data_IF_481974640514
#
_entry.id   IF_481974640514
#
_cell.length_a   1.000
_cell.length_b   1.000
_cell.length_c   1.000
_cell.angle_alpha   90.00
_cell.angle_beta   90.00
_cell.angle_gamma   90.00
#
_symmetry.space_group_name_H-M   'P 1'
#
loop_
_entity.id
_entity.type
_entity.pdbx_description
1 polymer ?
#
# COMPACT_ATOMS: atom_id res chain seq x y z
N UNK A 1 12.78 15.10 22.59
CA UNK A 1 11.32 14.55 22.81
C UNK A 1 11.17 14.41 20.76
N UNK A 2 10.25 13.34 20.49
CA UNK A 2 10.10 13.17 19.10
C UNK A 2 9.92 11.97 18.38
N UNK A 3 10.06 11.06 19.37
CA UNK A 3 10.55 9.55 18.62
C UNK A 3 8.91 8.52 18.86
N UNK A 4 8.29 8.89 20.08
CA UNK A 4 6.60 8.28 19.76
C UNK A 4 6.10 8.90 18.76
N UNK A 5 5.88 10.03 17.69
CA UNK A 5 5.32 10.42 16.84
C UNK A 5 5.58 9.75 15.33
N UNK A 6 7.00 9.00 15.52
CA UNK A 6 7.45 8.01 14.37
C UNK A 6 6.81 6.74 14.36
N UNK A 7 7.07 6.42 15.34
CA UNK A 7 6.65 5.13 16.03
C UNK A 7 4.98 4.56 15.68
N UNK A 8 4.52 5.76 15.89
CA UNK A 8 2.91 5.74 15.53
C UNK A 8 2.17 5.91 14.33
N UNK A 9 2.93 6.40 13.29
CA UNK A 9 3.08 6.86 12.05
C UNK A 9 3.79 5.28 11.32
N UNK A 10 4.49 4.74 11.42
CA UNK A 10 5.00 3.50 11.04
C UNK A 10 4.24 2.45 11.09
N UNK A 11 3.23 2.41 12.24
CA UNK A 11 2.03 1.43 12.79
C UNK A 11 0.89 1.62 11.88
N UNK A 12 0.70 2.89 11.51
CA UNK A 12 -0.50 3.29 10.71
C UNK A 12 -0.01 3.07 9.51
N UNK A 13 0.83 3.22 9.00
CA UNK A 13 1.79 2.78 7.24
C UNK A 13 1.72 1.15 7.40
N UNK A 14 2.00 0.34 8.47
CA UNK A 14 1.61 -1.04 8.54
C UNK A 14 0.32 -1.19 8.28
N UNK A 15 -0.67 -0.94 8.98
CA UNK A 15 -1.50 -1.03 8.81
C UNK A 15 -2.60 -0.57 7.50
N UNK A 16 -1.86 -0.17 6.90
CA UNK A 16 -2.39 0.90 5.55
C UNK A 16 -1.84 -0.25 4.47
N UNK A 17 -0.55 -0.70 4.53
CA UNK A 17 -0.46 -1.88 3.48
C UNK A 17 -0.64 -3.12 3.80
N UNK A 18 -1.31 -3.59 5.10
CA UNK A 18 -2.21 -4.84 5.38
C UNK A 18 -3.69 -4.59 4.64
N UNK A 19 -3.95 -3.48 4.91
CA UNK A 19 -5.33 -3.25 4.23
C UNK A 19 -5.42 -3.03 3.06
N UNK A 20 -4.55 -2.78 2.11
CA UNK A 20 -3.66 -2.75 0.87
C UNK A 20 -4.23 -4.12 0.33
N UNK A 21 -3.40 -4.87 0.87
CA UNK A 21 -2.73 -6.43 0.60
C UNK A 21 -3.66 -7.02 0.48
N UNK A 22 -4.69 -7.30 2.09
CA UNK A 22 -5.83 -7.64 1.62
C UNK A 22 -6.73 -7.23 0.81
N UNK A 23 -7.15 -6.13 0.44
CA UNK A 23 -8.07 -5.69 -0.23
C UNK A 23 -7.58 -6.57 -1.75
N UNK A 24 -6.28 -6.35 -2.04
CA UNK A 24 -5.61 -6.90 -3.04
C UNK A 24 -5.96 -8.09 -3.51
N UNK A 25 -6.09 -8.86 -2.97
CA UNK A 25 -5.87 -10.11 -2.63
C UNK A 25 -7.58 -10.74 -2.55
N UNK A 26 -8.38 -10.10 -1.98
CA UNK A 26 -9.84 -10.29 -1.97
C UNK A 26 -10.25 -9.73 -3.45
N UNK A 27 -9.81 -8.72 -4.34
CA UNK A 27 -10.12 -8.41 -5.25
C UNK A 27 -9.72 -9.65 -6.30
N UNK A 28 -8.32 -10.27 -6.16
CA UNK A 28 -8.01 -11.38 -6.80
C UNK A 28 -8.40 -12.28 -6.47
N UNK A 29 -9.64 -13.06 -5.82
CA UNK A 29 -10.47 -13.76 -5.88
C UNK A 29 -11.75 -13.99 -6.12
N UNK A 30 -12.39 -12.77 -5.70
CA UNK A 30 -13.87 -12.20 -6.00
C UNK A 30 -14.37 -10.95 -7.20
N UNK A 31 -13.06 -10.74 -7.85
CA UNK A 31 -13.50 -9.74 -8.86
C UNK A 31 -11.84 -9.68 -10.01
N UNK A 32 -12.48 -8.92 -11.01
CA UNK A 32 -11.89 -8.62 -12.18
C UNK A 32 -11.28 -6.95 -12.14
N UNK A 33 -11.93 -6.28 -10.82
CA UNK A 33 -11.74 -4.56 -10.70
C UNK A 33 -10.12 -4.50 -10.35
N UNK A 34 -9.76 -3.84 -10.84
CA UNK A 34 -7.75 -3.32 -11.04
C UNK A 34 -7.50 -2.29 -10.60
N UNK A 35 -8.80 -1.37 -9.85
CA UNK A 35 -8.94 0.12 -9.92
C UNK A 35 -8.84 0.31 -8.23
N UNK A 36 -7.86 0.69 -7.43
CA UNK A 36 -7.94 1.23 -5.89
C UNK A 36 -7.82 2.53 -5.62
N UNK A 37 -8.31 3.16 -5.03
CA UNK A 37 -8.50 4.41 -4.39
C UNK A 37 -7.60 4.54 -2.83
N UNK A 38 -6.40 5.44 -2.62
CA UNK A 38 -5.72 5.37 -1.41
C UNK A 38 -6.05 6.91 -1.35
N UNK A 39 -6.16 7.04 0.62
CA UNK A 39 -6.12 8.60 0.81
C UNK A 39 -5.02 8.72 1.42
N UNK A 40 -3.91 8.03 1.31
CA UNK A 40 -2.74 7.72 2.02
C UNK A 40 -1.41 7.82 0.78
N UNK A 41 -0.72 9.22 1.46
CA UNK A 41 0.49 9.29 0.39
C UNK A 41 1.61 8.81 0.19
N UNK A 42 1.80 8.17 1.41
CA UNK A 42 3.21 7.82 2.36
C UNK A 42 3.32 6.53 1.01
N UNK A 43 1.63 5.74 1.11
CA UNK A 43 1.06 4.47 0.68
C UNK A 43 1.35 4.40 -1.30
N UNK A 44 1.04 5.57 -1.38
CA UNK A 44 1.59 5.65 -2.70
C UNK A 44 2.88 6.14 -2.84
N UNK A 45 3.49 6.72 -2.46
CA UNK A 45 5.17 7.02 -2.12
C UNK A 45 5.86 5.27 -2.37
N UNK A 46 5.31 4.63 -1.26
CA UNK A 46 5.91 3.20 -0.98
C UNK A 46 5.94 2.10 -2.61
N UNK A 47 4.67 2.53 -3.36
CA UNK A 47 4.38 1.99 -4.42
C UNK A 47 5.38 2.63 -5.34
N UNK A 48 5.95 3.73 -5.30
CA UNK A 48 6.06 4.39 -6.50
C UNK A 48 7.61 4.11 -6.22
N UNK A 49 7.94 4.25 -5.13
CA UNK A 49 9.62 3.96 -5.01
C UNK A 49 10.07 2.95 -3.22
N UNK A 50 9.60 1.98 -3.32
CA UNK A 50 9.71 0.54 -2.66
C UNK A 50 11.27 1.11 -2.30
N UNK A 51 12.30 1.32 -2.59
CA UNK A 51 13.52 1.08 -2.25
C UNK A 51 13.49 2.77 -1.14
N UNK A 52 12.90 3.47 -1.29
CA UNK A 52 12.74 4.31 0.03
C UNK A 52 12.55 3.51 0.88
N UNK A 53 11.56 2.62 1.24
CA UNK A 53 11.13 2.46 2.44
C UNK A 53 11.50 0.72 3.07
N UNK A 54 12.61 0.96 3.09
CA UNK A 54 13.96 -0.38 3.76
C UNK A 54 13.02 -1.33 4.45
N UNK A 55 12.18 -0.36 5.58
CA UNK A 55 11.54 -0.89 7.10
C UNK A 55 10.71 -1.59 6.54
N UNK A 56 9.75 -1.53 5.24
CA UNK A 56 8.65 -2.32 4.64
C UNK A 56 8.82 -3.25 3.73
N UNK A 57 10.19 -3.82 3.17
CA UNK A 57 11.01 -4.71 2.20
C UNK A 57 10.05 -5.40 1.81
N UNK A 58 9.47 -6.69 2.88
CA UNK A 58 8.87 -7.51 2.72
C UNK A 58 7.61 -7.79 2.50
N UNK A 59 6.62 -6.90 2.86
CA UNK A 59 5.67 -6.05 3.03
C UNK A 59 5.34 -5.76 1.24
N UNK A 60 6.22 -4.93 0.69
CA UNK A 60 6.35 -3.91 -0.26
C UNK A 60 6.38 -5.03 -1.45
N UNK A 61 7.52 -6.52 -1.35
CA UNK A 61 7.34 -7.12 -2.18
C UNK A 61 6.57 -7.90 -2.34
N UNK A 62 5.55 -8.38 -1.27
CA UNK A 62 4.73 -9.12 -1.55
C UNK A 62 3.50 -8.46 -2.11
N UNK A 63 3.31 -6.80 -1.88
CA UNK A 63 2.37 -6.10 -2.67
C UNK A 63 2.89 -6.29 -4.35
N UNK A 64 3.84 -5.91 -4.70
CA UNK A 64 4.31 -5.99 -5.78
C UNK A 64 4.27 -7.43 -6.66
N UNK A 65 4.56 -8.53 -5.90
CA UNK A 65 4.26 -9.64 -6.39
C UNK A 65 2.82 -9.83 -6.87
N UNK A 66 2.15 -9.66 -6.09
CA UNK A 66 0.36 -9.51 -5.97
C UNK A 66 -0.10 -7.97 -7.22
N UNK A 67 0.60 -7.09 -7.64
CA UNK A 67 0.51 -6.18 -8.53
C UNK A 67 1.06 -7.13 -10.13
N UNK A 68 1.99 -7.66 -10.09
CA UNK A 68 2.54 -8.71 -11.32
C UNK A 68 1.27 -9.61 -10.96
N UNK A 69 0.09 -10.00 -10.71
CA UNK A 69 -1.22 -10.72 -11.56
C UNK A 69 -1.89 -10.13 -11.78
N UNK A 70 -1.98 -8.64 -11.79
CA UNK A 70 -2.96 -7.83 -12.71
C UNK A 70 -2.22 -6.96 -14.12
N UNK A 71 -2.63 -7.36 -14.81
CA UNK A 71 -2.34 -6.93 -15.80
C UNK A 71 -2.54 -4.81 -16.56
N UNK A 72 -3.22 -4.47 -15.94
CA UNK A 72 -3.77 -2.77 -15.81
C UNK A 72 -4.10 -2.89 -14.26
N UNK A 73 -3.55 -2.87 -13.40
CA UNK A 73 -3.41 -2.19 -12.27
C UNK A 73 -3.37 -0.40 -11.91
N UNK A 74 -4.79 -0.12 -11.25
CA UNK A 74 -4.41 1.40 -11.21
C UNK A 74 -4.41 1.71 -9.85
N UNK A 75 -3.60 2.29 -9.01
CA UNK A 75 -4.21 3.21 -7.73
C UNK A 75 -3.70 4.53 -7.85
N UNK A 76 -5.02 5.55 -7.24
CA UNK A 76 -5.02 6.79 -6.91
C UNK A 76 -4.76 7.40 -6.04
N UNK A 77 -4.75 8.42 -5.72
CA UNK A 77 -4.49 9.07 -3.95
C UNK A 77 -6.04 10.04 -4.39
N UNK A 78 -6.73 9.92 -3.54
CA UNK A 78 -8.06 10.25 -3.46
C UNK A 78 -8.05 11.57 -2.11
N UNK A 79 -7.87 12.42 -1.63
CA UNK A 79 -7.88 13.47 -0.28
C UNK A 79 -9.21 13.11 -0.41
N UNK A 80 -9.16 13.29 1.30
CA UNK A 80 -10.65 13.27 1.98
C UNK A 80 -10.58 14.80 2.34
N UNK A 81 -12.01 15.41 1.60
CA UNK A 81 -12.34 16.41 1.52
C UNK A 81 -12.92 17.05 3.51
#
# INVERSE_FOLDING_TARGET
>A
MGTQNLRRRETALHSELEALRWAIESILQHSTCQRFGTECKDLIAMITDPQAWSNFSTELEVIQILYMCFSDFKISYFPRA
#
